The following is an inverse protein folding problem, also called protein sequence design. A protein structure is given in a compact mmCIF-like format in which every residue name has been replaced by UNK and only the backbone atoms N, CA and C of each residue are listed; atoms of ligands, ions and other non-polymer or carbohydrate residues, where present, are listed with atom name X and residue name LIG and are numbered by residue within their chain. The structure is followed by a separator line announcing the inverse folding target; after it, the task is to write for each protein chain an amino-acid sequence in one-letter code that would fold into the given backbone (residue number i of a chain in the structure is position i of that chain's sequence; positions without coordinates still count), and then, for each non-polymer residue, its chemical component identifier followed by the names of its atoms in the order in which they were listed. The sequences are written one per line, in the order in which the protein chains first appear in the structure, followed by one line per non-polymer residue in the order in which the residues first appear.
data_IF_676496252110
#
_entry.id   IF_676496252110
#
_cell.length_a   1.000
_cell.length_b   1.000
_cell.length_c   1.000
_cell.angle_alpha   90.00
_cell.angle_beta   90.00
_cell.angle_gamma   90.00
#
_symmetry.space_group_name_H-M   'P 1'
#
loop_
_entity.id
_entity.type
_entity.pdbx_description
1 polymer ?
#
# COMPACT_ATOMS: atom_id res chain seq x y z
N UNK A 1 -29.39 -32.64 -56.24
CA UNK A 1 -28.07 -31.70 -56.09
C UNK A 1 -27.81 -31.33 -55.06
N UNK A 2 -28.20 -30.13 -55.10
CA UNK A 2 -27.81 -29.16 -54.25
C UNK A 2 -28.34 -29.28 -52.64
N UNK A 3 -29.46 -29.93 -52.48
CA UNK A 3 -29.99 -30.19 -50.72
C UNK A 3 -28.95 -31.73 -50.26
N UNK A 4 -28.50 -32.40 -50.77
CA UNK A 4 -27.71 -33.26 -50.33
C UNK A 4 -25.95 -32.86 -50.19
N UNK A 5 -25.62 -32.01 -50.64
CA UNK A 5 -24.61 -31.40 -50.72
C UNK A 5 -24.65 -30.71 -49.50
N UNK A 6 -25.61 -29.69 -49.15
CA UNK A 6 -25.96 -28.98 -47.87
C UNK A 6 -25.60 -29.71 -46.56
N UNK A 7 -26.38 -30.95 -46.67
CA UNK A 7 -27.27 -31.66 -45.10
C UNK A 7 -25.59 -32.17 -45.27
N UNK A 8 -24.91 -32.80 -46.28
CA UNK A 8 -23.14 -33.47 -45.48
C UNK A 8 -22.31 -32.58 -45.22
N UNK A 9 -22.56 -31.02 -46.01
CA UNK A 9 -21.80 -29.98 -45.13
C UNK A 9 -21.57 -29.85 -43.70
N UNK A 10 -23.28 -29.78 -43.38
CA UNK A 10 -23.35 -29.63 -42.07
C UNK A 10 -23.49 -30.91 -40.73
N UNK A 11 -22.96 -31.93 -41.57
CA UNK A 11 -22.72 -33.06 -41.37
C UNK A 11 -21.24 -33.03 -40.64
N UNK A 12 -20.26 -32.57 -41.85
CA UNK A 12 -18.49 -32.58 -41.78
C UNK A 12 -18.25 -31.40 -40.62
N UNK A 13 -19.75 -30.48 -40.50
CA UNK A 13 -19.02 -29.55 -39.34
C UNK A 13 -19.38 -29.74 -37.89
N UNK A 14 -20.26 -30.80 -37.68
CA UNK A 14 -20.91 -31.68 -36.33
C UNK A 14 -19.73 -32.58 -36.02
N UNK A 15 -18.48 -32.67 -36.59
CA UNK A 15 -17.70 -33.41 -36.38
C UNK A 15 -16.05 -32.82 -36.21
N UNK A 16 -16.14 -31.34 -36.14
CA UNK A 16 -15.06 -30.60 -36.26
C UNK A 16 -15.01 -30.80 -34.20
N UNK A 17 -14.03 -31.32 -33.92
CA UNK A 17 -13.75 -31.48 -32.79
C UNK A 17 -13.62 -30.20 -31.87
N UNK A 18 -14.18 -30.25 -30.89
CA UNK A 18 -14.06 -28.59 -30.19
C UNK A 18 -12.74 -29.08 -29.33
N UNK A 19 -11.53 -28.56 -29.95
CA UNK A 19 -10.44 -27.85 -29.83
C UNK A 19 -10.73 -27.62 -28.32
N UNK A 20 -11.11 -28.05 -27.13
CA UNK A 20 -10.19 -26.94 -25.23
C UNK A 20 -9.31 -26.61 -25.93
N UNK A 21 -9.01 -25.82 -26.31
CA UNK A 21 -7.97 -24.83 -26.38
C UNK A 21 -7.89 -24.92 -24.43
N UNK A 22 -7.13 -25.43 -23.76
CA UNK A 22 -6.91 -25.27 -22.32
C UNK A 22 -5.63 -24.01 -22.28
N UNK A 23 -5.61 -22.73 -22.06
CA UNK A 23 -5.00 -21.99 -22.24
C UNK A 23 -4.24 -22.45 -21.08
N UNK A 24 -3.06 -23.33 -20.57
CA UNK A 24 -2.13 -23.01 -19.59
C UNK A 24 -1.90 -21.96 -19.32
N UNK A 25 -2.29 -21.17 -18.15
CA UNK A 25 -1.75 -20.01 -17.63
C UNK A 25 -0.68 -20.21 -16.49
N UNK A 26 0.43 -20.86 -17.40
CA UNK A 26 1.55 -21.17 -16.86
C UNK A 26 1.83 -19.64 -16.20
N UNK A 27 1.25 -19.39 -15.17
CA UNK A 27 1.35 -17.86 -14.52
C UNK A 27 3.02 -18.20 -14.44
N UNK A 28 4.02 -17.08 -14.53
CA UNK A 28 5.27 -16.94 -14.98
C UNK A 28 5.48 -16.66 -13.25
N UNK A 29 5.90 -17.46 -12.59
CA UNK A 29 6.64 -17.19 -10.81
C UNK A 29 7.83 -16.52 -11.23
N UNK A 30 8.13 -15.63 -10.84
CA UNK A 30 9.97 -14.65 -10.25
C UNK A 30 9.97 -14.84 -9.23
N UNK A 31 10.89 -15.24 -8.58
CA UNK A 31 11.60 -15.81 -7.16
C UNK A 31 12.47 -14.15 -7.65
N UNK A 32 12.15 -13.26 -6.47
CA UNK A 32 13.62 -12.18 -6.68
C UNK A 32 14.39 -12.66 -5.36
N UNK A 33 15.45 -13.02 -5.37
CA UNK A 33 16.89 -12.95 -4.47
C UNK A 33 16.65 -12.23 -3.64
N UNK A 34 16.93 -11.71 -2.53
CA UNK A 34 17.38 -10.60 -1.98
C UNK A 34 18.43 -10.23 -2.04
N UNK A 35 19.58 -10.97 -2.84
CA UNK A 35 20.85 -10.41 -3.43
C UNK A 35 20.57 -9.70 -4.88
N UNK A 36 19.59 -9.67 -5.82
CA UNK A 36 19.27 -9.02 -6.45
C UNK A 36 18.52 -7.90 -6.12
N UNK A 37 17.96 -7.09 -5.34
CA UNK A 37 17.61 -5.89 -4.97
C UNK A 37 18.50 -5.51 -3.24
N UNK A 38 19.67 -6.41 -3.43
CA UNK A 38 21.18 -5.91 -1.90
C UNK A 38 20.39 -5.38 -1.04
N UNK A 39 19.34 -5.30 -0.57
CA UNK A 39 18.66 -4.88 0.65
C UNK A 39 17.97 -5.90 1.93
N UNK A 40 17.55 -5.40 3.08
CA UNK A 40 16.88 -5.80 3.90
C UNK A 40 15.78 -7.39 3.40
N UNK A 41 15.85 -8.29 4.27
CA UNK A 41 14.97 -9.67 3.68
C UNK A 41 13.78 -9.25 4.19
N UNK A 42 13.38 -8.26 5.16
CA UNK A 42 11.80 -8.03 5.25
C UNK A 42 11.00 -7.12 4.55
N UNK A 43 10.07 -7.22 4.84
CA UNK A 43 9.09 -6.22 3.73
C UNK A 43 7.74 -6.41 4.55
N UNK A 44 7.27 -5.01 4.81
CA UNK A 44 5.78 -5.17 5.84
C UNK A 44 5.01 -4.37 5.10
N UNK A 45 4.79 -4.20 3.63
CA UNK A 45 3.93 -3.26 2.77
C UNK A 45 3.88 -3.31 1.48
N UNK A 46 3.07 -3.70 0.76
CA UNK A 46 3.30 -3.71 -0.53
C UNK A 46 2.29 -2.88 -1.18
N UNK A 47 2.77 -1.62 -2.09
CA UNK A 47 1.86 -0.60 -3.10
C UNK A 47 1.76 -0.66 -4.00
N UNK A 48 1.09 -1.13 -5.62
CA UNK A 48 1.28 -1.40 -6.61
C UNK A 48 0.73 0.11 -7.05
N UNK A 49 1.58 1.26 -8.23
CA UNK A 49 1.44 2.15 -8.56
C UNK A 49 0.86 2.16 -10.15
N UNK A 50 0.05 2.38 -10.56
CA UNK A 50 -0.24 2.49 -12.39
C UNK A 50 0.22 0.53 -12.42
N UNK A 51 0.11 0.39 -14.11
CA UNK A 51 0.66 -1.11 -14.06
C UNK A 51 2.62 -0.45 -14.48
N UNK A 52 3.01 0.14 -13.85
CA UNK A 52 4.70 0.37 -14.09
C UNK A 52 5.31 0.38 -12.98
N UNK A 53 4.86 0.45 -11.73
CA UNK A 53 5.60 -0.02 -10.45
C UNK A 53 4.71 -0.13 -9.35
N UNK A 54 6.39 -0.63 -8.49
CA UNK A 54 5.62 -1.61 -7.34
C UNK A 54 6.36 -1.09 -5.90
N UNK A 55 5.52 0.02 -4.92
CA UNK A 55 6.77 -0.12 -3.86
C UNK A 55 6.89 -0.81 -2.74
N UNK A 56 7.41 -0.68 -1.96
CA UNK A 56 7.53 -2.12 -0.83
C UNK A 56 8.02 -1.28 0.36
N UNK A 57 7.60 -1.35 1.84
CA UNK A 57 8.31 -0.66 3.11
C UNK A 57 9.02 -2.14 2.90
N UNK A 58 10.43 -1.49 3.07
CA UNK A 58 11.29 -2.70 3.65
C UNK A 58 12.36 -2.23 4.47
N UNK A 59 12.76 -3.12 5.72
CA UNK A 59 13.88 -2.41 6.50
C UNK A 59 15.12 -1.76 6.16
N UNK A 60 15.42 -1.68 4.88
CA UNK A 60 16.56 -0.63 4.61
C UNK A 60 15.81 0.64 3.63
N UNK A 61 14.29 1.02 3.99
CA UNK A 61 14.00 1.79 3.05
C UNK A 61 12.98 1.96 2.29
N UNK A 62 12.22 2.21 1.31
CA UNK A 62 10.92 2.23 0.60
C UNK A 62 11.96 1.54 -0.23
N UNK A 63 11.58 0.48 -1.00
CA UNK A 63 11.82 -0.08 -2.33
C UNK A 63 10.90 0.26 -3.39
N UNK A 64 11.34 0.22 -4.44
CA UNK A 64 10.52 0.65 -6.09
C UNK A 64 11.34 -0.74 -7.05
N UNK A 65 10.19 -1.07 -7.44
CA UNK A 65 10.09 -2.42 -8.57
C UNK A 65 9.85 -1.66 -9.51
N UNK A 66 10.37 -1.78 -10.90
CA UNK A 66 10.05 -1.38 -12.30
C UNK A 66 9.50 -2.70 -13.15
N UNK A 67 9.44 -3.84 -12.57
CA UNK A 67 9.39 -4.56 -13.55
C UNK A 67 10.57 -5.25 -13.79
N UNK A 68 11.69 -4.46 -14.24
CA UNK A 68 13.36 -5.02 -14.07
C UNK A 68 14.62 -4.56 -13.18
N UNK A 69 14.27 -3.17 -12.51
CA UNK A 69 15.32 -2.29 -11.85
C UNK A 69 14.55 -2.71 -10.30
N UNK A 70 15.12 -2.65 -8.97
CA UNK A 70 15.17 -2.24 -7.94
C UNK A 70 15.86 -1.08 -7.74
N UNK A 71 15.54 0.00 -7.23
CA UNK A 71 15.42 1.61 -6.80
C UNK A 71 15.58 1.43 -5.29
N UNK A 72 16.12 2.06 -3.88
CA UNK A 72 15.64 2.33 -2.89
C UNK A 72 15.76 3.48 -2.49
N UNK A 73 14.65 4.10 -1.47
CA UNK A 73 14.44 5.17 -1.14
C UNK A 73 14.53 5.39 0.73
N UNK A 74 16.05 6.00 1.06
CA UNK A 74 15.92 6.04 2.75
C UNK A 74 15.14 7.03 3.03
N UNK A 75 14.67 7.01 4.08
CA UNK A 75 13.97 7.91 5.08
C UNK A 75 15.16 9.14 5.46
N UNK A 76 14.85 9.95 5.96
CA UNK A 76 16.32 11.17 6.67
C UNK A 76 17.08 10.18 7.87
N UNK A 77 16.27 9.74 8.90
CA UNK A 77 16.83 9.07 9.51
C UNK A 77 17.46 8.01 9.70
N UNK A 78 17.04 7.20 8.39
CA UNK A 78 17.59 5.96 7.87
C UNK A 78 17.21 5.05 8.51
N UNK A 79 15.66 4.98 9.28
CA UNK A 79 15.23 3.82 9.51
C UNK A 79 14.48 3.09 8.72
N UNK A 80 14.10 1.73 9.35
CA UNK A 80 13.39 0.83 8.90
C UNK A 80 11.84 1.69 8.00
N UNK A 81 11.05 1.69 7.31
CA UNK A 81 9.93 1.75 6.34
C UNK A 81 9.36 0.34 6.94
N UNK A 82 8.21 1.04 7.59
CA UNK A 82 7.23 -0.05 7.80
C UNK A 82 5.74 -0.16 7.32
N UNK A 83 5.30 1.08 6.72
CA UNK A 83 4.17 1.29 6.06
C UNK A 83 4.56 2.40 4.66
N UNK A 84 3.82 1.66 3.79
CA UNK A 84 3.46 3.02 1.88
C UNK A 84 2.63 2.75 2.03
N UNK A 85 2.06 3.98 1.14
CA UNK A 85 0.67 4.22 0.74
C UNK A 85 1.20 4.88 -0.31
N UNK A 86 0.22 4.69 -1.71
CA UNK A 86 0.45 5.63 -2.92
C UNK A 86 -0.79 6.30 -2.95
N UNK A 87 -0.77 7.53 -2.97
CA UNK A 87 -1.84 8.83 -3.16
C UNK A 87 -2.10 9.21 -4.71
N UNK A 88 -3.25 8.63 -5.10
CA UNK A 88 -3.27 8.88 -7.05
C UNK A 88 -4.21 10.42 -6.56
N UNK A 89 -4.64 10.50 -5.45
CA UNK A 89 -5.05 12.15 -5.68
C UNK A 89 -3.76 13.26 -5.21
N UNK A 90 -2.98 12.77 -4.90
CA UNK A 90 -1.95 13.96 -4.41
C UNK A 90 -0.66 13.21 -5.34
N UNK A 91 -0.73 12.57 -6.04
CA UNK A 91 0.27 12.28 -7.05
C UNK A 91 1.42 12.15 -6.02
N UNK A 92 1.28 11.08 -4.86
CA UNK A 92 2.69 11.24 -3.74
C UNK A 92 2.50 9.79 -3.36
N UNK A 93 3.79 9.27 -2.90
CA UNK A 93 3.99 8.06 -2.06
C UNK A 93 4.67 7.87 -0.53
N UNK A 94 3.57 7.97 0.07
CA UNK A 94 3.50 8.11 1.58
C UNK A 94 4.24 7.16 2.03
N UNK A 95 5.39 7.15 2.54
CA UNK A 95 6.17 6.40 3.74
C UNK A 95 6.22 6.69 5.30
N UNK A 96 6.02 5.61 6.12
CA UNK A 96 6.24 5.25 7.48
C UNK A 96 7.29 4.54 7.88
N UNK A 97 8.36 5.21 8.95
CA UNK A 97 9.05 4.45 9.39
C UNK A 97 8.92 4.48 11.15
N UNK A 98 10.43 4.48 11.74
CA UNK A 98 10.30 4.67 13.34
C UNK A 98 10.30 6.28 13.26
N UNK A 99 9.77 6.73 13.97
CA UNK A 99 9.06 8.26 14.47
C UNK A 99 9.51 8.92 13.29
N UNK A 100 9.40 9.03 11.65
CA UNK A 100 9.21 9.47 10.86
C UNK A 100 8.71 9.00 9.71
N UNK A 101 7.46 9.95 9.61
CA UNK A 101 7.11 9.77 8.12
C UNK A 101 6.99 10.95 7.27
N UNK A 102 6.51 10.67 6.09
CA UNK A 102 6.53 11.50 4.89
C UNK A 102 6.05 11.34 3.35
N UNK A 103 6.51 11.57 2.42
CA UNK A 103 6.03 11.73 1.30
C UNK A 103 7.09 11.85 0.16
N UNK A 104 7.11 10.66 -0.85
CA UNK A 104 7.65 11.17 -2.01
C UNK A 104 7.38 11.74 -2.89
N UNK A 105 7.24 12.77 -3.91
CA UNK A 105 7.09 13.36 -4.92
C UNK A 105 7.80 12.90 -6.00
N UNK A 106 7.03 12.37 -6.99
CA UNK A 106 8.02 12.07 -8.70
C UNK A 106 8.56 13.69 -8.61
N UNK A 107 9.48 14.19 -9.66
CA UNK A 107 10.62 15.17 -9.69
C UNK A 107 10.07 14.85 -11.42
N UNK A 108 10.32 15.66 -12.69
CA UNK A 108 10.15 16.02 -13.95
C UNK A 108 11.19 14.59 -14.40
N UNK A 109 11.96 14.75 -14.23
CA UNK A 109 13.22 13.75 -14.61
C UNK A 109 12.57 12.16 -14.04
N UNK A 110 11.34 12.00 -13.43
CA UNK A 110 11.36 10.89 -13.19
C UNK A 110 11.93 10.20 -11.55
N UNK A 111 12.76 11.41 -10.88
CA UNK A 111 13.77 11.26 -9.45
C UNK A 111 12.44 11.09 -8.58
N UNK A 112 12.63 10.99 -7.34
CA UNK A 112 11.82 11.11 -6.45
C UNK A 112 12.56 11.71 -5.06
N UNK A 113 11.84 13.09 -5.05
CA UNK A 113 12.04 13.76 -3.85
C UNK A 113 11.46 13.25 -2.61
N UNK A 114 12.09 13.01 -1.39
CA UNK A 114 11.40 13.03 -0.20
C UNK A 114 11.14 14.19 0.66
N UNK A 115 10.11 14.34 1.20
CA UNK A 115 9.91 15.45 2.04
C UNK A 115 8.94 14.94 3.39
N UNK A 116 9.97 15.09 4.30
CA UNK A 116 9.63 14.76 6.00
C UNK A 116 8.59 15.75 6.42
N UNK A 117 7.26 14.76 6.47
CA UNK A 117 6.44 15.51 7.17
C UNK A 117 6.52 15.91 9.22
N UNK A 118 7.00 14.50 9.37
CA UNK A 118 7.04 14.49 10.82
C UNK A 118 8.16 15.97 11.39
N UNK A 119 9.38 15.96 10.51
CA UNK A 119 10.14 17.17 11.62
C UNK A 119 9.34 18.49 11.31
N UNK A 120 7.85 19.12 11.04
CA UNK A 120 7.80 20.09 11.48
C UNK A 120 6.17 19.78 12.40
N UNK A 121 6.57 18.89 13.10
CA UNK A 121 5.19 18.22 14.18
C UNK A 121 5.60 19.03 15.41
N UNK A 122 4.79 19.10 16.40
CA UNK A 122 5.00 18.97 17.65
C UNK A 122 5.02 18.57 18.33
N UNK A 123 5.86 18.37 19.78
CA UNK A 123 5.83 17.03 20.80
C UNK A 123 4.74 16.58 20.39
N UNK A 124 3.88 16.52 20.85
CA UNK A 124 2.79 15.33 21.05
C UNK A 124 2.31 14.74 19.99
N UNK A 125 2.92 15.51 18.83
CA UNK A 125 2.52 14.35 17.33
C UNK A 125 3.62 13.60 17.15
N UNK A 126 4.87 14.06 17.57
CA UNK A 126 6.39 13.40 17.03
C UNK A 126 7.02 12.19 17.06
N UNK A 127 6.07 11.45 18.34
CA UNK A 127 6.98 10.07 18.66
C UNK A 127 5.53 9.26 18.44
N UNK A 128 5.46 8.99 17.35
CA UNK A 128 4.61 7.75 17.10
C UNK A 128 4.73 6.04 16.86
N UNK A 129 6.42 6.09 17.63
CA UNK A 129 7.26 4.78 17.52
C UNK A 129 7.18 4.37 15.91
N UNK A 130 7.06 3.10 15.68
CA UNK A 130 6.78 2.72 14.50
C UNK A 130 5.80 3.21 13.63
N UNK A 131 5.66 3.60 12.12
CA UNK A 131 4.30 3.76 11.74
C UNK A 131 4.10 2.54 10.44
N UNK A 132 3.06 1.81 11.41
CA UNK A 132 2.75 0.69 11.06
C UNK A 132 1.29 0.67 9.76
N UNK A 133 0.60 1.35 9.79
CA UNK A 133 0.01 1.94 8.82
C UNK A 133 -0.11 3.20 8.25
N UNK A 134 -0.10 3.66 7.23
CA UNK A 134 -0.70 5.05 6.35
C UNK A 134 -2.42 4.52 5.88
N UNK A 135 -3.27 5.59 6.36
CA UNK A 135 -4.76 5.08 5.26
C UNK A 135 -5.22 6.49 4.87
N UNK A 136 -5.84 6.92 3.51
CA UNK A 136 -6.22 8.22 3.11
C UNK A 136 -7.96 7.58 2.96
N UNK A 137 -8.30 9.00 3.52
CA UNK A 137 -10.12 8.94 3.01
C UNK A 137 -10.40 10.42 3.09
N UNK A 138 -11.43 10.70 2.15
CA UNK A 138 -11.42 12.20 1.98
C UNK A 138 -10.62 13.19 1.88
N UNK A 139 -9.40 13.06 1.50
CA UNK A 139 -8.18 13.80 1.38
C UNK A 139 -7.79 14.60 2.74
N UNK A 140 -8.01 13.10 3.54
CA UNK A 140 -7.08 13.05 4.87
C UNK A 140 -6.41 11.82 5.08
N UNK A 141 -5.29 12.26 5.60
CA UNK A 141 -3.49 11.42 5.42
C UNK A 141 -4.10 10.80 7.37
N UNK A 142 -4.20 9.12 7.56
CA UNK A 142 -3.72 8.89 8.84
C UNK A 142 -2.57 8.29 9.04
N UNK A 143 -1.90 8.49 9.87
CA UNK A 143 -0.50 7.73 10.08
C UNK A 143 -0.68 7.48 11.55
N UNK A 144 -0.43 5.53 11.41
CA UNK A 144 -0.91 4.76 12.65
C UNK A 144 0.02 4.42 13.21
N UNK A 145 0.66 4.90 14.69
CA UNK A 145 1.74 4.36 15.27
C UNK A 145 1.64 3.12 16.23
N UNK A 146 2.53 3.44 17.40
CA UNK A 146 2.28 2.14 18.21
C UNK A 146 0.84 2.52 19.22
N UNK A 147 0.72 3.90 19.87
CA UNK A 147 -0.41 4.15 20.91
C UNK A 147 -0.75 5.20 20.19
N UNK A 148 -0.86 5.91 19.09
CA UNK A 148 -1.57 7.00 18.59
C UNK A 148 -1.65 7.14 17.21
N UNK A 149 -2.42 7.94 16.61
CA UNK A 149 -2.99 8.28 15.60
C UNK A 149 -2.25 9.72 14.95
N UNK A 150 -1.77 10.06 14.07
CA UNK A 150 -1.70 11.80 13.51
C UNK A 150 -2.57 11.43 12.35
N UNK A 151 -3.32 12.76 12.21
CA UNK A 151 -4.32 12.71 11.24
C UNK A 151 -3.94 13.83 10.67
N UNK A 152 -4.19 14.61 9.54
CA UNK A 152 -3.18 15.29 8.55
C UNK A 152 -3.94 15.39 7.55
N UNK A 153 -4.77 16.89 7.33
CA UNK A 153 -5.65 17.73 6.91
C UNK A 153 -5.47 19.10 6.40
N UNK A 154 -4.79 19.38 5.31
CA UNK A 154 -4.63 20.90 4.98
C UNK A 154 -3.67 21.68 5.60
N UNK A 155 -2.40 20.74 6.00
CA UNK A 155 -1.59 21.41 6.33
C UNK A 155 -1.84 21.52 8.17
N UNK A 156 -2.55 21.14 8.75
CA UNK A 156 -2.78 20.71 10.17
C UNK A 156 -2.87 18.97 10.52
N UNK A 157 -2.08 19.17 11.60
CA UNK A 157 -2.09 17.94 12.37
C UNK A 157 -3.07 18.01 13.74
N UNK A 158 -3.15 16.59 13.98
CA UNK A 158 -3.93 16.18 14.94
C UNK A 158 -3.80 15.00 15.66
N UNK A 159 -3.55 14.83 17.05
CA UNK A 159 -2.66 13.65 17.24
C UNK A 159 -3.91 13.56 18.18
N UNK A 160 -4.38 11.53 17.96
CA UNK A 160 -5.64 11.11 18.27
C UNK A 160 -4.25 9.99 19.00
N UNK A 161 -4.50 9.80 20.50
CA UNK A 161 -4.00 9.08 21.22
C UNK A 161 -5.16 8.05 21.82
N UNK A 162 -4.54 6.99 21.93
CA UNK A 162 -5.31 5.70 22.68
C UNK A 162 -4.12 5.51 23.80
N UNK A 163 -5.00 5.65 25.06
CA UNK A 163 -4.14 4.51 25.75
C UNK A 163 -4.14 2.63 26.17
N UNK A 164 -4.07 2.48 25.00
CA UNK A 164 -4.09 0.75 25.00
C UNK A 164 -3.30 0.67 23.52
N UNK A 165 -2.46 -0.10 23.56
CA UNK A 165 -1.57 -0.44 22.13
C UNK A 165 -2.54 -0.53 20.73
N UNK A 166 -1.80 -0.27 20.07
CA UNK A 166 -2.92 -0.47 18.55
C UNK A 166 -2.00 -1.51 17.86
N UNK A 167 -2.93 -2.78 17.53
CA UNK A 167 -1.97 -3.90 16.83
C UNK A 167 -2.24 -3.75 15.49
N UNK A 168 -3.16 -3.44 15.21
CA UNK A 168 -3.86 -3.06 13.45
C UNK A 168 -4.87 -2.01 12.95
N UNK A 169 -4.76 -1.30 12.16
CA UNK A 169 -5.66 -0.82 11.46
C UNK A 169 -6.28 -0.67 10.19
N UNK A 170 -7.56 -0.18 9.76
CA UNK A 170 -8.30 -0.63 8.60
C UNK A 170 -9.05 0.24 8.00
N UNK A 171 -8.90 0.99 7.22
CA UNK A 171 -9.65 1.76 6.17
C UNK A 171 -11.13 1.38 5.57
N UNK A 172 -12.28 1.41 6.02
CA UNK A 172 -13.45 0.61 5.85
C UNK A 172 -14.29 1.48 5.38
N UNK A 173 -14.86 1.89 4.03
CA UNK A 173 -16.14 3.06 3.54
C UNK A 173 -15.61 4.13 4.06
N UNK A 174 -14.32 4.74 4.36
CA UNK A 174 -13.90 6.04 4.43
C UNK A 174 -13.84 6.10 5.86
N UNK A 175 -14.20 5.16 6.62
CA UNK A 175 -14.37 5.30 8.08
C UNK A 175 -13.26 4.17 8.95
N UNK A 176 -11.83 4.81 9.61
CA UNK A 176 -11.14 4.26 10.71
C UNK A 176 -11.30 3.06 10.97
N UNK A 177 -11.24 2.15 11.26
CA UNK A 177 -11.01 0.94 12.19
C UNK A 177 -9.60 0.74 12.91
N UNK A 178 -9.71 0.37 14.35
CA UNK A 178 -8.64 0.01 15.11
C UNK A 178 -8.61 -0.93 15.97
N UNK A 179 -7.85 -1.77 16.17
CA UNK A 179 -7.97 -3.07 16.80
C UNK A 179 -6.43 -2.72 17.89
N UNK A 180 -7.27 -3.09 19.21
CA UNK A 180 -6.41 -3.17 20.11
C UNK A 180 -6.78 -4.02 21.18
N UNK A 181 -5.63 -4.43 22.41
CA UNK A 181 -5.46 -5.53 23.05
C UNK A 181 -6.60 -5.34 23.87
N UNK A 182 -7.97 -3.93 23.99
CA UNK A 182 -8.72 -3.70 24.70
C UNK A 182 -10.22 -4.07 23.79
N UNK A 183 -10.20 -4.43 22.28
CA UNK A 183 -11.40 -4.68 21.55
C UNK A 183 -11.08 -3.46 19.87
N UNK A 184 -12.31 -3.29 19.45
CA UNK A 184 -12.26 -2.29 18.39
C UNK A 184 -12.82 -1.32 18.58
N UNK A 185 -12.07 -0.04 18.34
CA UNK A 185 -12.70 1.05 18.08
C UNK A 185 -12.75 1.50 16.76
N UNK A 186 -13.74 2.69 16.41
CA UNK A 186 -13.91 3.33 15.36
C UNK A 186 -13.36 4.95 15.70
N UNK A 187 -13.03 5.77 14.76
CA UNK A 187 -12.48 6.94 14.94
C UNK A 187 -13.88 7.37 13.91
N UNK A 188 -14.32 8.82 14.95
CA UNK A 188 -15.23 9.46 14.62
C UNK A 188 -15.06 11.16 14.83
N UNK A 189 -14.42 12.06 13.63
CA UNK A 189 -13.84 12.97 13.99
C UNK A 189 -12.96 12.77 14.21
N UNK A 190 -12.65 13.35 16.04
CA UNK A 190 -10.68 13.16 16.50
C UNK A 190 -10.93 12.27 17.60
N UNK A 191 -12.18 11.64 17.75
CA UNK A 191 -12.85 11.06 19.06
C UNK A 191 -12.55 9.24 18.39
N UNK A 192 -12.26 8.53 19.60
CA UNK A 192 -11.99 7.10 19.29
C UNK A 192 -13.27 6.30 20.31
N UNK A 193 -14.16 5.77 19.36
CA UNK A 193 -15.41 5.18 20.46
C UNK A 193 -15.24 3.75 19.99
N UNK A 194 -15.35 3.04 21.23
CA UNK A 194 -15.11 1.79 21.40
C UNK A 194 -16.66 1.48 20.82
N UNK A 195 -16.13 -0.32 20.09
CA UNK A 195 -17.17 -0.83 19.10
C UNK A 195 -17.68 -1.83 20.21
N UNK A 196 -18.66 -2.00 20.98
CA UNK A 196 -19.55 -2.77 21.46
C UNK A 196 -19.89 -4.13 20.71
N UNK A 197 -19.49 -5.06 20.80
CA UNK A 197 -20.09 -6.66 20.37
C UNK A 197 -20.72 -7.28 20.99
#
# INVERSE_FOLDING_TARGET
MKKHLIRNLFLLFSFLPFIETFANWNSFIINFDKNLYGKGAQTWKIAPYDDKWVFFANKNGMLQFDGNAWNVFPLNNTSDVRSVLVSTAHNRIYAGGINEFGYYEPGRDGSLKYYCMSDTLKDDCRYLGNVWNIHEADNIMYFQGDSRIVKYLNGKYTAIETDAKIDCSSMIKGILYIGTDRGVWVLVGNTLSLIHI
#
